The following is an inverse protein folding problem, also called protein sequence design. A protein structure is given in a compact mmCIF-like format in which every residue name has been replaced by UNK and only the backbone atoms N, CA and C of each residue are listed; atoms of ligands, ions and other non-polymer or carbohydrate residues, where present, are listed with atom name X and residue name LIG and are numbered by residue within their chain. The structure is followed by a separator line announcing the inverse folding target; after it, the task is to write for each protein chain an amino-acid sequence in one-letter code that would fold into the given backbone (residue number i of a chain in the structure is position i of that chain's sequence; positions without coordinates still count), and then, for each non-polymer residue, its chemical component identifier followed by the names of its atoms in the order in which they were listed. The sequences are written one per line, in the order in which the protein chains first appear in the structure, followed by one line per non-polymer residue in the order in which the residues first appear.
data_IF_968676378755
#
_entry.id   IF_968676378755
#
_cell.length_a   1.000
_cell.length_b   1.000
_cell.length_c   1.000
_cell.angle_alpha   90.00
_cell.angle_beta   90.00
_cell.angle_gamma   90.00
#
_symmetry.space_group_name_H-M   'P 1'
#
loop_
_entity.id
_entity.type
_entity.pdbx_description
1 polymer ?
#
# COMPACT_ATOMS: atom_id res chain seq x y z
N UNK A 1 6.21 18.73 -5.18
CA UNK A 1 7.09 18.04 -5.56
C UNK A 1 6.29 16.76 -4.41
N UNK A 2 5.86 15.33 -4.73
CA UNK A 2 5.54 14.16 -3.88
C UNK A 2 6.24 13.29 -4.01
N UNK A 3 7.08 12.40 -2.92
CA UNK A 3 7.94 11.38 -3.39
C UNK A 3 7.42 10.05 -2.53
N UNK A 4 7.57 9.35 -2.94
CA UNK A 4 6.97 7.97 -2.57
C UNK A 4 7.59 6.88 -2.63
N UNK A 5 7.94 6.28 -1.48
CA UNK A 5 8.73 5.11 -0.85
C UNK A 5 7.58 3.86 -1.09
N UNK A 6 8.29 3.10 -1.49
CA UNK A 6 7.95 1.83 -1.61
C UNK A 6 8.15 0.66 -1.94
N UNK A 7 7.86 -0.81 -2.28
CA UNK A 7 8.82 -1.96 -2.01
C UNK A 7 7.75 -3.19 -2.10
N UNK A 8 7.93 -4.63 -2.23
CA UNK A 8 7.51 -5.79 -2.44
C UNK A 8 7.47 -6.25 -0.91
N UNK A 9 7.23 -5.83 0.09
CA UNK A 9 7.25 -6.45 1.30
C UNK A 9 8.58 -6.93 1.56
N UNK A 10 8.79 -6.45 2.99
CA UNK A 10 10.56 -7.02 3.44
C UNK A 10 12.08 -6.55 2.64
N UNK A 11 11.39 -5.80 1.71
CA UNK A 11 12.37 -5.11 0.54
C UNK A 11 12.94 -4.31 1.19
N UNK A 12 13.05 -3.89 2.20
CA UNK A 12 13.72 -2.67 3.65
C UNK A 12 13.25 -0.94 2.70
N UNK A 13 12.19 -0.48 2.20
CA UNK A 13 11.68 0.25 1.89
C UNK A 13 11.94 1.50 2.92
N UNK A 14 11.94 1.12 4.25
CA UNK A 14 11.80 2.09 5.42
C UNK A 14 13.37 2.64 5.49
N UNK A 15 14.27 1.92 5.01
CA UNK A 15 15.62 2.48 5.10
C UNK A 15 15.76 3.83 4.26
N UNK A 16 15.37 3.91 3.02
CA UNK A 16 15.15 5.26 2.32
C UNK A 16 14.27 6.22 2.79
N UNK A 17 12.83 6.03 3.41
CA UNK A 17 12.12 6.03 4.08
C UNK A 17 13.15 7.23 5.23
N UNK A 18 13.72 6.91 6.51
CA UNK A 18 14.46 6.70 7.41
C UNK A 18 15.90 7.48 6.91
N UNK A 19 16.58 7.45 6.17
CA UNK A 19 17.32 8.33 4.72
C UNK A 19 17.09 9.59 4.62
N UNK A 20 15.62 9.70 4.15
CA UNK A 20 14.86 10.72 3.75
C UNK A 20 14.70 11.68 4.67
N UNK A 21 14.33 11.47 5.84
CA UNK A 21 13.94 12.17 7.48
C UNK A 21 15.08 13.16 7.46
N UNK A 22 16.37 12.93 7.04
CA UNK A 22 17.41 13.29 7.64
C UNK A 22 17.61 15.32 6.69
N UNK A 23 17.07 15.04 5.48
CA UNK A 23 16.72 16.07 4.34
C UNK A 23 15.91 17.12 4.86
N UNK A 24 16.46 18.41 5.27
CA UNK A 24 15.63 19.62 5.65
C UNK A 24 14.42 19.83 4.86
N UNK A 25 15.18 19.34 3.21
CA UNK A 25 13.82 20.30 2.56
C UNK A 25 12.62 19.26 2.40
N UNK A 26 13.08 17.64 3.10
CA UNK A 26 11.87 16.77 3.13
C UNK A 26 10.88 17.14 4.11
N UNK A 27 9.74 16.80 4.31
CA UNK A 27 8.94 16.66 5.39
C UNK A 27 8.24 15.41 4.88
N UNK A 28 7.54 15.11 6.29
CA UNK A 28 6.93 13.68 6.22
C UNK A 28 6.16 13.57 7.41
N UNK A 29 4.83 12.84 7.34
CA UNK A 29 4.25 12.72 8.89
C UNK A 29 4.98 12.22 10.24
N UNK A 30 4.67 13.13 11.08
CA UNK A 30 5.72 12.92 12.29
C UNK A 30 5.01 12.36 13.31
N UNK A 31 5.01 11.07 13.29
CA UNK A 31 3.97 9.97 14.09
C UNK A 31 4.67 8.76 14.60
N UNK A 32 4.46 8.23 15.49
CA UNK A 32 5.14 7.03 16.05
C UNK A 32 4.80 5.91 14.85
N UNK A 33 3.86 5.99 14.37
CA UNK A 33 3.36 5.27 13.53
C UNK A 33 3.38 5.61 11.64
N UNK A 34 3.96 4.78 11.14
CA UNK A 34 3.90 5.05 9.87
C UNK A 34 2.40 5.07 8.88
N UNK A 35 2.31 5.99 8.56
CA UNK A 35 1.09 5.98 7.89
C UNK A 35 0.88 5.83 6.31
N UNK A 36 0.52 4.45 5.76
CA UNK A 36 0.86 3.91 4.46
C UNK A 36 -0.13 4.65 3.91
N UNK A 37 0.34 5.54 2.78
CA UNK A 37 -0.89 6.03 1.81
C UNK A 37 -1.27 4.53 0.21
N UNK A 38 -1.17 3.54 1.17
CA UNK A 38 -1.71 2.17 0.52
C UNK A 38 -2.80 2.19 -0.22
N UNK A 39 -3.90 3.12 0.76
CA UNK A 39 -5.24 2.68 0.44
C UNK A 39 -5.24 3.72 -1.31
N UNK A 40 -4.68 4.26 -1.83
CA UNK A 40 -4.62 4.63 -3.40
C UNK A 40 -4.71 3.12 -4.50
N UNK A 41 -3.52 2.28 -3.91
CA UNK A 41 -3.89 1.13 -4.96
C UNK A 41 -4.13 -0.15 -4.22
N UNK A 42 -4.43 -0.52 -3.05
CA UNK A 42 -4.65 -1.32 -2.62
C UNK A 42 -5.83 -1.83 -3.08
N UNK A 43 -6.42 -3.45 -3.01
CA UNK A 43 -7.91 -3.79 -3.41
C UNK A 43 -8.60 -3.10 -2.55
N UNK A 44 -9.92 -2.64 -3.39
CA UNK A 44 -10.73 -1.77 -3.08
C UNK A 44 -10.29 -0.88 -2.40
N UNK A 45 -8.93 0.17 -2.91
CA UNK A 45 -8.65 1.46 -2.83
C UNK A 45 -8.98 2.61 -4.07
N UNK A 46 -8.97 3.43 -3.78
CA UNK A 46 -9.35 4.62 -5.29
C UNK A 46 -9.22 4.09 -6.43
N UNK A 47 -8.05 3.32 -7.04
CA UNK A 47 -7.51 3.05 -8.26
C UNK A 47 -8.76 1.73 -8.24
N UNK A 48 -9.15 0.46 -7.75
CA UNK A 48 -9.83 0.17 -7.54
C UNK A 48 -11.52 0.62 -7.88
N UNK A 49 -11.09 1.64 -7.30
CA UNK A 49 -12.81 2.63 -6.96
C UNK A 49 -12.82 3.18 -9.20
N UNK A 50 -11.85 3.56 -9.32
CA UNK A 50 -11.72 4.29 -10.83
C UNK A 50 -12.02 3.18 -11.79
N UNK A 51 -11.37 2.24 -11.93
CA UNK A 51 -11.20 1.37 -12.25
C UNK A 51 -12.93 0.47 -12.67
N UNK A 52 -13.63 0.69 -11.79
CA UNK A 52 -14.98 0.00 -11.53
C UNK A 52 -15.70 1.05 -12.33
N UNK A 53 -16.00 2.11 -12.07
CA UNK A 53 -16.68 3.10 -12.66
C UNK A 53 -16.27 4.11 -13.42
N UNK A 54 -15.41 3.92 -13.97
CA UNK A 54 -14.95 4.26 -14.99
C UNK A 54 -14.25 3.68 -16.45
N UNK A 55 -13.61 2.74 -16.30
CA UNK A 55 -12.83 1.57 -17.15
C UNK A 55 -13.87 0.34 -17.48
N UNK A 56 -13.92 -0.26 -16.58
CA UNK A 56 -15.42 -1.65 -16.72
C UNK A 56 -16.54 -1.15 -17.26
N UNK A 57 -17.24 -2.16 -17.67
CA UNK A 57 -18.32 -1.86 -18.56
C UNK A 57 -19.52 -1.16 -17.71
N UNK A 58 -19.41 -0.36 -16.95
CA UNK A 58 -20.19 0.76 -15.74
C UNK A 58 -22.11 0.09 -15.69
N UNK A 59 -22.48 -0.94 -14.94
CA UNK A 59 -23.62 -0.69 -14.68
C UNK A 59 -24.11 -0.36 -13.13
N UNK A 60 -24.82 0.40 -13.40
CA UNK A 60 -25.51 1.12 -11.97
C UNK A 60 -25.14 -0.10 -10.82
N UNK A 61 -25.52 -1.34 -10.60
CA UNK A 61 -24.83 -1.96 -9.83
C UNK A 61 -23.56 -2.08 -9.07
N UNK A 62 -22.70 -2.04 -10.38
CA UNK A 62 -21.32 -2.11 -10.05
C UNK A 62 -20.69 -0.65 -9.25
N UNK A 63 -21.26 0.30 -9.74
CA UNK A 63 -20.89 1.25 -9.19
C UNK A 63 -21.35 1.02 -7.82
N UNK A 64 -22.25 0.95 -7.29
CA UNK A 64 -23.03 0.69 -5.67
C UNK A 64 -21.71 -0.47 -5.27
N UNK A 65 -21.46 -1.21 -6.23
CA UNK A 65 -20.33 -2.27 -4.71
C UNK A 65 -19.49 -1.90 -5.01
N UNK A 66 -18.69 -0.99 -6.51
CA UNK A 66 -17.25 -0.44 -5.75
C UNK A 66 -17.23 0.63 -4.77
N UNK A 67 -18.24 1.44 -4.60
CA UNK A 67 -18.32 2.67 -3.56
C UNK A 67 -19.11 2.10 -1.92
N UNK A 68 -19.19 0.75 -2.01
CA UNK A 68 -19.38 -0.02 -0.55
C UNK A 68 -17.68 -0.90 -0.69
N UNK A 69 -17.00 -1.73 -1.49
CA UNK A 69 -16.16 -1.97 -0.98
C UNK A 69 -15.00 -0.88 -0.85
N UNK A 70 -14.98 0.14 -1.57
CA UNK A 70 -14.43 1.20 -1.01
C UNK A 70 -14.63 1.48 0.64
N UNK A 71 -15.77 1.92 0.52
CA UNK A 71 -16.16 2.29 1.93
C UNK A 71 -15.87 1.42 3.08
N UNK A 72 -16.13 0.29 2.95
CA UNK A 72 -16.17 -0.64 3.88
C UNK A 72 -13.99 -1.11 4.16
N UNK A 73 -13.52 -0.57 3.10
CA UNK A 73 -12.03 -0.95 2.86
C UNK A 73 -12.03 0.41 4.38
N UNK A 74 -12.01 1.40 3.71
CA UNK A 74 -11.24 2.61 4.39
C UNK A 74 -12.12 2.71 5.57
N UNK A 75 -13.40 2.22 6.16
CA UNK A 75 -13.92 2.17 7.49
C UNK A 75 -12.97 1.30 8.41
N UNK A 76 -11.71 0.34 8.03
CA UNK A 76 -11.23 -0.69 9.12
C UNK A 76 -10.02 0.40 9.67
N UNK A 77 -9.81 1.43 8.23
CA UNK A 77 -8.67 2.35 8.48
C UNK A 77 -8.87 3.46 9.37
N UNK A 78 -10.13 3.95 9.35
CA UNK A 78 -10.48 5.51 9.41
C UNK A 78 -10.18 5.59 10.86
N UNK A 79 -10.10 5.57 12.19
CA UNK A 79 -10.14 5.52 12.98
C UNK A 79 -8.40 6.13 13.03
N UNK A 80 -7.94 5.08 12.37
CA UNK A 80 -5.94 5.68 12.36
C UNK A 80 -5.63 6.53 11.50
N UNK A 81 -6.46 6.87 10.45
CA UNK A 81 -6.02 7.78 9.56
C UNK A 81 -6.49 9.15 10.25
N UNK A 82 -7.78 9.46 11.04
CA UNK A 82 -8.33 10.41 11.71
C UNK A 82 -7.19 10.88 12.67
N UNK A 83 -6.51 9.85 13.29
CA UNK A 83 -5.74 10.32 14.31
C UNK A 83 -4.64 10.82 13.98
N UNK A 84 -4.25 10.95 12.72
CA UNK A 84 -3.20 11.59 11.96
C UNK A 84 -3.66 13.01 10.90
N UNK A 85 -4.92 13.52 10.92
CA UNK A 85 -5.34 14.12 9.97
C UNK A 85 -6.35 14.87 10.75
N UNK A 86 -5.91 15.26 12.29
CA UNK A 86 -7.24 16.10 13.32
C UNK A 86 -8.33 15.69 12.81
N UNK A 87 -8.57 14.33 12.91
CA UNK A 87 -10.26 13.76 12.35
C UNK A 87 -10.58 14.78 11.42
N UNK A 88 -9.79 15.12 10.26
CA UNK A 88 -10.12 15.12 8.79
C UNK A 88 -10.35 14.11 7.81
N UNK A 89 -9.72 13.19 8.18
CA UNK A 89 -10.26 12.29 6.66
C UNK A 89 -11.62 11.70 6.69
N UNK A 90 -12.00 11.57 7.89
CA UNK A 90 -13.69 10.74 7.73
C UNK A 90 -14.37 11.88 7.18
N UNK A 91 -14.54 13.26 7.25
CA UNK A 91 -14.92 14.25 6.51
C UNK A 91 -14.91 14.50 5.08
N UNK A 92 -13.23 14.56 4.92
CA UNK A 92 -12.86 14.54 3.46
C UNK A 92 -13.36 12.90 3.07
N UNK A 93 -13.50 11.87 3.17
CA UNK A 93 -13.57 10.71 2.59
C UNK A 93 -15.75 10.87 2.57
N UNK A 94 -15.90 11.71 3.15
CA UNK A 94 -17.87 11.81 3.04
C UNK A 94 -17.65 12.72 1.61
N UNK A 95 -17.09 13.80 2.09
CA UNK A 95 -17.05 14.74 1.05
C UNK A 95 -16.88 13.93 -0.69
N UNK A 96 -15.88 13.54 -0.08
CA UNK A 96 -15.61 13.06 -1.69
C UNK A 96 -16.36 11.62 -2.16
N UNK A 97 -16.71 11.32 -1.78
CA UNK A 97 -18.10 10.45 -1.87
C UNK A 97 -19.19 11.05 -2.18
N UNK A 98 -19.76 11.88 -1.53
CA UNK A 98 -21.23 12.83 -1.82
C UNK A 98 -20.55 13.50 -3.34
N UNK A 99 -18.87 13.76 -3.40
CA UNK A 99 -18.58 14.14 -5.01
C UNK A 99 -18.61 13.88 -6.05
N UNK A 100 -18.76 12.04 -5.82
CA UNK A 100 -18.65 11.10 -6.91
C UNK A 100 -20.04 10.39 -7.12
N UNK A 101 -20.76 10.39 -6.22
CA UNK A 101 -22.25 9.91 -6.33
C UNK A 101 -22.93 10.47 -6.51
N UNK A 102 -23.23 10.08 -7.90
CA UNK A 102 -24.50 11.13 -8.61
C UNK A 102 -26.32 10.82 -7.98
N UNK A 103 -26.42 9.53 -7.14
CA UNK A 103 -27.67 9.32 -6.37
C UNK A 103 -27.12 8.56 -5.50
N UNK A 104 -27.78 9.41 -4.37
CA UNK A 104 -28.15 8.40 -2.98
C UNK A 104 -29.54 7.94 -2.68
N UNK A 105 -29.51 6.56 -2.73
CA UNK A 105 -31.08 6.41 -2.00
C UNK A 105 -31.23 5.35 -1.50
N UNK A 106 -32.11 4.95 -0.64
CA UNK A 106 -32.39 3.97 0.54
C UNK A 106 -33.16 2.54 -0.52
N UNK A 107 -32.48 1.63 -0.18
CA UNK A 107 -33.27 0.43 -0.99
C UNK A 107 -33.08 -0.64 0.06
N UNK A 108 -34.18 -1.76 -0.26
CA UNK A 108 -34.13 -2.91 0.10
C UNK A 108 -32.47 -3.71 0.53
N UNK A 109 -32.53 -4.37 1.60
CA UNK A 109 -31.07 -5.24 1.53
C UNK A 109 -31.90 -6.60 0.53
N UNK A 110 -30.76 -6.98 -0.55
CA UNK A 110 -31.23 -8.30 -1.10
C UNK A 110 -30.44 -9.51 -1.42
N UNK A 111 -29.76 -10.57 -2.01
CA UNK A 111 -29.05 -11.69 -1.65
C UNK A 111 -27.45 -10.47 -2.18
N UNK A 112 -27.38 -10.10 -3.11
CA UNK A 112 -26.44 -9.14 -3.65
C UNK A 112 -25.67 -8.55 -2.08
N UNK A 113 -26.17 -8.06 -1.70
CA UNK A 113 -25.62 -7.40 -0.44
C UNK A 113 -24.97 -8.48 0.90
N UNK A 114 -25.31 -9.73 0.44
CA UNK A 114 -24.57 -10.47 2.04
C UNK A 114 -23.41 -9.96 2.11
N UNK A 115 -22.16 -9.81 1.80
CA UNK A 115 -21.14 -9.52 1.61
C UNK A 115 -21.52 -7.65 2.90
N UNK A 116 -21.91 -6.89 2.49
CA UNK A 116 -21.77 -6.24 3.38
C UNK A 116 -22.91 -5.46 4.24
N UNK A 117 -23.96 -6.71 4.95
CA UNK A 117 -24.67 -6.70 5.94
C UNK A 117 -24.03 -7.80 6.71
N UNK A 118 -24.74 -7.39 8.09
CA UNK A 118 -24.73 -8.29 9.06
C UNK A 118 -25.65 -9.48 9.66
N UNK A 119 -26.99 -9.06 8.66
CA UNK A 119 -28.07 -9.88 8.36
C UNK A 119 -27.66 -10.94 7.98
N UNK A 120 -28.19 -11.95 8.26
CA UNK A 120 -27.95 -13.65 7.67
C UNK A 120 -28.93 -13.78 6.28
N UNK A 121 -28.69 -14.27 5.57
CA UNK A 121 -29.43 -14.34 3.93
C UNK A 121 -30.15 -14.98 4.64
N UNK A 122 -30.58 -15.94 5.44
CA UNK A 122 -31.66 -16.98 5.79
C UNK A 122 -32.73 -15.99 6.48
N UNK A 123 -32.85 -14.89 7.28
CA UNK A 123 -33.64 -14.32 8.10
C UNK A 123 -33.70 -13.12 7.42
N UNK A 124 -33.07 -12.39 6.32
CA UNK A 124 -33.78 -11.49 4.78
C UNK A 124 -34.77 -11.93 4.48
N UNK A 125 -34.72 -13.63 3.92
CA UNK A 125 -35.45 -14.04 2.95
C UNK A 125 -36.56 -14.40 3.78
N UNK A 126 -36.60 -14.92 5.30
CA UNK A 126 -37.71 -14.93 6.29
C UNK A 126 -38.60 -13.91 6.36
N UNK A 127 -37.86 -12.44 6.76
CA UNK A 127 -38.33 -11.06 6.67
C UNK A 127 -39.36 -11.13 5.72
N UNK A 128 -38.73 -11.04 4.33
CA UNK A 128 -39.53 -11.07 3.04
C UNK A 128 -40.37 -11.81 3.22
N UNK A 129 -40.26 -12.71 3.46
CA UNK A 129 -41.52 -13.64 3.39
C UNK A 129 -43.01 -13.03 3.96
N UNK A 130 -42.24 -13.01 5.12
CA UNK A 130 -43.41 -12.29 6.38
C UNK A 130 -43.86 -11.20 5.89
N UNK A 131 -43.22 -10.05 5.68
CA UNK A 131 -43.36 -9.11 4.36
C UNK A 131 -44.37 -9.08 3.34
N UNK A 132 -44.30 -10.00 3.04
CA UNK A 132 -45.16 -10.13 1.27
C UNK A 132 -46.84 -10.52 2.11
N UNK A 133 -46.24 -11.41 2.88
CA UNK A 133 -47.83 -12.13 3.47
C UNK A 133 -48.76 -11.04 4.46
N UNK A 134 -48.12 -10.26 5.06
CA UNK A 134 -48.30 -8.87 5.49
C UNK A 134 -48.82 -8.15 5.02
N UNK A 135 -48.36 -7.61 3.73
CA UNK A 135 -49.01 -6.76 2.46
C UNK A 135 -50.04 -7.38 1.98
N UNK A 136 -49.86 -8.26 1.63
CA UNK A 136 -51.05 -9.14 1.07
C UNK A 136 -52.45 -9.09 2.04
N UNK A 137 -52.49 -9.50 2.93
CA UNK A 137 -53.36 -9.62 4.16
C UNK A 137 -53.87 -8.56 4.76
N UNK A 138 -53.09 -7.29 4.52
CA UNK A 138 -54.13 -5.79 5.20
C UNK A 138 -54.05 -4.44 3.93
N UNK A 139 -53.35 -5.28 3.09
CA UNK A 139 -53.21 -4.14 1.89
C UNK A 139 -52.64 -2.88 2.18
N UNK A 140 -51.66 -3.22 3.50
CA UNK A 140 -50.56 -1.64 3.95
C UNK A 140 -49.69 -1.87 3.41
N UNK A 141 -48.40 -1.50 3.48
CA UNK A 141 -47.23 -0.88 3.19
C UNK A 141 -46.52 -1.39 4.55
N UNK A 142 -45.50 -3.09 4.49
CA UNK A 142 -45.04 -3.32 5.57
C UNK A 142 -43.49 -2.49 5.62
N UNK A 143 -42.26 -2.20 6.24
CA UNK A 143 -40.50 -2.07 5.94
C UNK A 143 -40.34 -2.86 7.25
N UNK A 144 -40.63 -4.11 7.36
CA UNK A 144 -40.42 -5.34 7.76
C UNK A 144 -38.55 -5.53 6.91
N UNK A 145 -38.28 -6.09 6.20
CA UNK A 145 -36.90 -5.83 5.55
C UNK A 145 -36.58 -4.79 5.57
N UNK A 146 -34.94 -5.14 6.20
CA UNK A 146 -34.04 -3.91 6.70
C UNK A 146 -33.79 -2.78 4.98
N UNK A 147 -33.43 -1.34 5.26
CA UNK A 147 -33.42 -0.58 4.27
C UNK A 147 -31.70 -0.18 4.37
N UNK A 148 -31.30 -0.03 3.12
CA UNK A 148 -29.88 0.55 3.26
C UNK A 148 -29.72 1.48 2.34
N UNK A 149 -28.66 2.71 2.26
CA UNK A 149 -28.29 3.28 1.31
C UNK A 149 -27.47 2.59 -0.38
N UNK A 150 -28.19 2.88 -0.98
CA UNK A 150 -27.60 2.50 -2.04
C UNK A 150 -26.83 4.01 -3.23
N UNK A 151 -26.26 3.30 -4.06
CA UNK A 151 -25.14 4.33 -4.80
C UNK A 151 -25.50 4.33 -6.34
N UNK A 152 -25.70 5.01 -6.76
CA UNK A 152 -25.64 5.51 -8.62
C UNK A 152 -24.37 5.95 -8.61
N UNK A 153 -23.15 5.53 -8.86
CA UNK A 153 -21.69 5.72 -9.34
C UNK A 153 -21.54 4.87 -10.71
N UNK A 154 -21.91 5.89 -12.23
CA UNK A 154 -21.55 5.53 -12.99
C UNK A 154 -20.64 6.80 -14.21
N UNK A 155 -19.66 6.52 -14.42
CA UNK A 155 -19.14 7.60 -14.93
C UNK A 155 -19.03 9.31 -14.49
N UNK A 156 -18.76 9.18 -13.43
CA UNK A 156 -18.50 10.26 -12.48
C UNK A 156 -17.59 11.48 -13.05
N UNK A 157 -18.63 12.67 -13.11
CA UNK A 157 -17.76 13.82 -13.78
C UNK A 157 -16.67 13.91 -12.67
N UNK A 158 -15.42 14.20 -13.64
CA UNK A 158 -14.43 14.99 -13.17
C UNK A 158 -13.90 14.22 -11.96
N UNK A 159 -13.90 12.77 -12.18
CA UNK A 159 -13.41 11.55 -11.08
C UNK A 159 -12.03 11.89 -10.69
N UNK A 160 -10.82 11.96 -11.57
CA UNK A 160 -9.94 11.82 -11.06
C UNK A 160 -9.39 13.69 -10.51
N UNK A 161 -10.12 14.40 -10.76
CA UNK A 161 -9.86 15.74 -10.16
C UNK A 161 -10.06 15.52 -8.65
N UNK A 162 -11.88 15.28 -8.66
CA UNK A 162 -12.16 15.23 -7.20
C UNK A 162 -11.35 14.16 -6.73
N UNK A 163 -10.65 12.90 -6.89
CA UNK A 163 -9.54 11.99 -5.95
C UNK A 163 -8.37 12.63 -5.63
N UNK A 164 -7.65 13.76 -6.58
CA UNK A 164 -6.61 14.51 -6.38
C UNK A 164 -6.80 15.15 -5.20
N UNK A 165 -7.91 16.46 -5.55
CA UNK A 165 -8.21 16.92 -4.26
C UNK A 165 -8.59 16.36 -3.02
N UNK A 166 -9.27 14.93 -2.74
CA UNK A 166 -8.86 14.24 -1.44
C UNK A 166 -7.75 14.12 -1.10
N UNK A 167 -6.93 13.40 -1.77
CA UNK A 167 -5.61 13.15 -1.80
C UNK A 167 -4.99 14.31 -0.90
N UNK A 168 -4.76 15.34 -2.01
CA UNK A 168 -4.29 16.24 -1.28
C UNK A 168 -4.70 17.55 -0.14
N UNK A 169 -5.90 16.66 -0.39
CA UNK A 169 -7.07 16.95 1.14
C UNK A 169 -6.15 16.50 2.69
N UNK A 170 -6.15 15.27 2.52
CA UNK A 170 -5.80 14.28 3.29
C UNK A 170 -4.30 14.56 3.44
N UNK A 171 -3.70 14.80 2.69
CA UNK A 171 -2.02 15.17 3.02
C UNK A 171 -2.25 16.72 3.64
N UNK A 172 -2.41 17.43 3.29
CA UNK A 172 -2.86 18.94 4.26
C UNK A 172 -3.47 18.53 5.51
N UNK A 173 -4.01 17.52 5.34
CA UNK A 173 -4.75 17.45 7.25
C UNK A 173 -3.73 16.93 7.98
N UNK A 174 -2.82 16.34 7.68
CA UNK A 174 -1.58 15.71 8.04
C UNK A 174 -0.90 16.85 8.73
N UNK A 175 -0.98 18.35 8.70
CA UNK A 175 0.35 18.83 8.98
C UNK A 175 1.42 19.13 8.57
N UNK A 176 2.14 18.43 7.85
CA UNK A 176 2.82 18.46 7.30
C UNK A 176 3.43 20.13 5.97
N UNK A 177 4.31 20.41 6.22
CA UNK A 177 4.74 21.99 5.60
C UNK A 177 4.66 21.65 4.35
N UNK A 178 3.92 22.10 3.36
CA UNK A 178 3.60 21.53 1.62
C UNK A 178 4.84 22.97 1.11
N UNK A 179 5.66 23.34 1.25
CA UNK A 179 6.44 24.50 1.01
C UNK A 179 7.63 23.31 1.09
N UNK A 180 7.87 21.90 1.37
CA UNK A 180 8.81 21.12 1.66
C UNK A 180 8.26 20.18 0.51
N UNK A 181 9.17 19.01 0.24
CA UNK A 181 9.06 18.06 -0.75
C UNK A 181 8.29 17.08 0.14
N UNK A 182 6.95 16.40 -0.27
CA UNK A 182 6.64 15.85 0.53
C UNK A 182 7.00 14.12 0.51
N UNK A 183 6.88 13.55 1.72
CA UNK A 183 7.54 11.79 1.77
C UNK A 183 6.64 11.08 2.24
N UNK A 184 5.81 10.64 0.89
CA UNK A 184 4.87 9.41 1.62
C UNK A 184 5.12 7.99 1.77
N UNK A 185 4.73 7.17 2.38
CA UNK A 185 4.78 6.10 2.74
C UNK A 185 3.92 5.30 1.96
N UNK A 186 4.32 4.28 0.88
CA UNK A 186 3.22 3.41 0.02
C UNK A 186 2.16 3.49 -0.67
N UNK A 187 2.61 5.22 -1.49
CA UNK A 187 1.30 6.23 -1.96
C UNK A 187 1.59 5.17 -3.20
N UNK A 188 2.09 4.30 -3.69
CA UNK A 188 2.21 3.97 -5.34
C UNK A 188 2.74 2.59 -5.55
N UNK A 189 1.92 1.72 -6.76
CA UNK A 189 2.56 0.38 -6.68
C UNK A 189 3.62 -0.13 -7.05
N UNK A 190 4.52 -1.14 -6.47
CA UNK A 190 6.00 -0.60 -6.97
C UNK A 190 6.49 -1.55 -8.31
N UNK A 191 5.64 -2.43 -8.49
CA UNK A 191 5.65 -2.58 -9.59
C UNK A 191 5.31 -1.69 -10.79
N UNK A 192 4.36 -0.92 -10.78
CA UNK A 192 4.16 -0.18 -12.11
C UNK A 192 3.60 1.43 -11.11
N UNK A 193 4.26 2.06 -10.66
CA UNK A 193 3.89 3.25 -10.12
C UNK A 193 3.27 4.62 -10.83
N UNK A 194 3.27 4.16 -11.86
CA UNK A 194 3.27 5.77 -12.58
C UNK A 194 1.69 5.16 -13.29
N UNK A 195 0.68 4.21 -12.74
CA UNK A 195 -0.01 3.82 -12.54
C UNK A 195 -1.33 4.68 -12.27
N UNK A 196 -0.79 5.45 -10.46
CA UNK A 196 -1.26 6.47 -9.67
C UNK A 196 -0.94 7.98 -10.12
N UNK A 197 0.08 7.81 -10.32
CA UNK A 197 0.82 9.08 -10.41
C UNK A 197 -0.71 10.56 -10.77
N UNK A 198 -1.21 10.03 -11.86
CA UNK A 198 -2.05 11.03 -12.08
C UNK A 198 -3.29 11.53 -10.82
N UNK A 199 -3.20 11.13 -9.60
CA UNK A 199 -3.90 11.58 -8.73
C UNK A 199 -2.82 12.28 -8.21
N UNK A 200 -1.65 12.88 -8.34
CA UNK A 200 -0.73 13.64 -7.42
C UNK A 200 0.01 14.99 -8.08
N UNK A 201 0.37 15.65 -7.81
CA UNK A 201 1.62 16.71 -8.50
C UNK A 201 2.47 16.64 -7.82
N UNK A 202 3.25 16.42 -9.45
CA UNK A 202 4.81 15.79 -9.39
C UNK A 202 5.33 15.36 -8.61
N UNK A 203 4.64 13.94 -9.26
CA UNK A 203 5.16 12.59 -8.10
C UNK A 203 6.44 12.06 -8.74
N UNK A 204 7.10 11.50 -7.78
CA UNK A 204 8.52 11.09 -7.80
C UNK A 204 8.10 9.96 -6.90
N UNK A 205 8.39 8.68 -7.26
CA UNK A 205 8.66 7.35 -7.09
C UNK A 205 10.06 6.66 -7.07
N UNK A 206 10.47 6.86 -5.67
CA UNK A 206 11.75 5.57 -5.41
C UNK A 206 11.09 4.47 -5.01
N UNK A 207 11.41 2.87 -5.29
CA UNK A 207 11.23 1.53 -5.25
C UNK A 207 12.53 0.39 -4.95
N UNK A 208 12.29 -0.19 -3.70
CA UNK A 208 13.55 -0.13 -2.67
C UNK A 208 13.45 -1.76 -3.25
N UNK A 209 14.33 -2.94 -3.62
CA UNK A 209 14.03 -4.33 -4.04
C UNK A 209 15.09 -4.44 -2.86
N UNK A 210 15.24 -6.03 -2.67
CA UNK A 210 16.42 -6.59 -2.07
C UNK A 210 16.35 -8.15 -2.90
N UNK A 211 17.56 -8.65 -2.36
CA UNK A 211 18.27 -9.87 -2.53
C UNK A 211 17.19 -11.04 -2.00
N UNK A 212 16.52 -12.01 -3.27
CA UNK A 212 15.67 -13.11 -3.03
C UNK A 212 15.66 -13.55 -1.89
N UNK A 213 17.10 -14.55 -1.65
CA UNK A 213 17.68 -14.94 -0.67
C UNK A 213 17.32 -14.86 1.24
N UNK A 214 17.48 -13.26 0.83
CA UNK A 214 17.33 -12.18 2.46
C UNK A 214 15.58 -11.88 2.77
N UNK A 215 14.72 -11.81 1.45
CA UNK A 215 13.41 -11.92 1.54
C UNK A 215 12.89 -13.39 2.04
N UNK A 216 13.14 -14.45 1.30
CA UNK A 216 13.00 -15.64 1.98
C UNK A 216 12.67 -16.08 3.33
N UNK A 217 14.34 -15.65 3.63
CA UNK A 217 14.71 -16.01 5.23
C UNK A 217 14.02 -15.39 6.07
N UNK A 218 13.75 -13.89 5.50
CA UNK A 218 13.11 -12.82 6.85
C UNK A 218 11.46 -13.12 6.21
N UNK A 219 10.36 -13.17 5.24
CA UNK A 219 9.55 -13.73 5.34
C UNK A 219 9.26 -14.83 6.41
N UNK A 220 10.07 -15.88 6.60
CA UNK A 220 9.66 -17.24 6.81
C UNK A 220 10.05 -17.05 8.02
N UNK A 221 10.88 -16.08 8.59
CA UNK A 221 10.93 -15.80 10.14
C UNK A 221 10.29 -14.60 10.85
N UNK A 222 9.52 -13.65 10.02
CA UNK A 222 9.10 -12.66 10.59
C UNK A 222 7.70 -12.51 10.25
N UNK A 223 6.51 -13.56 9.60
CA UNK A 223 5.58 -13.66 8.83
C UNK A 223 4.91 -13.26 9.97
N UNK A 224 4.91 -13.80 11.12
CA UNK A 224 3.99 -14.42 12.12
C UNK A 224 3.95 -12.88 12.69
N UNK A 225 4.79 -11.93 13.17
CA UNK A 225 4.53 -10.64 13.63
C UNK A 225 4.74 -9.64 12.45
N UNK A 226 5.13 -9.71 11.48
CA UNK A 226 4.58 -8.37 10.16
C UNK A 226 3.54 -9.00 9.65
N UNK A 227 3.25 -9.86 9.05
CA UNK A 227 2.11 -10.40 7.79
C UNK A 227 2.69 -11.33 6.76
N UNK A 228 2.51 -12.22 6.20
CA UNK A 228 2.79 -13.21 4.87
C UNK A 228 2.68 -12.07 3.88
N UNK A 229 3.68 -11.12 3.14
CA UNK A 229 3.46 -10.58 2.27
C UNK A 229 3.68 -11.52 0.99
N UNK A 230 4.60 -12.59 1.08
CA UNK A 230 4.84 -13.52 0.12
C UNK A 230 5.01 -15.02 0.63
N UNK A 231 4.71 -15.92 0.08
CA UNK A 231 4.77 -17.09 -0.01
C UNK A 231 5.65 -17.54 0.65
N UNK A 232 6.26 -18.66 1.63
CA UNK A 232 7.46 -19.19 2.08
C UNK A 232 7.40 -20.22 3.19
N UNK A 233 6.31 -21.24 3.10
CA UNK A 233 6.33 -22.58 3.51
C UNK A 233 6.68 -23.49 2.34
N UNK A 234 6.80 -23.37 1.36
CA UNK A 234 7.44 -23.63 -0.14
C UNK A 234 8.22 -22.99 -1.23
N UNK A 235 9.87 -23.63 -0.79
CA UNK A 235 10.41 -22.83 -1.71
C UNK A 235 10.39 -22.41 -2.99
N UNK A 236 9.55 -22.65 -3.56
CA UNK A 236 8.97 -23.24 -5.47
C UNK A 236 7.33 -22.10 -5.09
N UNK A 237 6.99 -22.02 -4.04
CA UNK A 237 5.87 -21.00 -3.92
C UNK A 237 6.33 -19.93 -4.27
N UNK A 238 7.22 -19.59 -3.22
CA UNK A 238 7.85 -18.24 -2.69
C UNK A 238 8.66 -17.78 -4.24
N UNK A 239 9.37 -18.91 -5.12
CA UNK A 239 10.10 -18.64 -6.15
C UNK A 239 9.10 -18.14 -7.32
N UNK A 240 8.00 -18.75 -7.78
CA UNK A 240 6.66 -18.42 -8.16
C UNK A 240 6.11 -16.98 -8.16
N UNK A 241 5.64 -16.97 -7.09
CA UNK A 241 5.40 -15.36 -6.29
C UNK A 241 6.47 -14.20 -6.28
N UNK A 242 7.86 -14.71 -6.46
CA UNK A 242 8.91 -13.64 -6.41
C UNK A 242 8.52 -13.25 -7.80
N UNK A 243 8.57 -14.09 -9.07
CA UNK A 243 8.50 -13.80 -10.45
C UNK A 243 7.15 -12.92 -10.82
N UNK A 244 5.84 -13.47 -10.25
CA UNK A 244 4.96 -12.89 -10.30
C UNK A 244 4.13 -11.83 -9.47
N UNK A 245 4.70 -10.96 -8.44
CA UNK A 245 4.82 -9.85 -8.03
C UNK A 245 5.69 -8.66 -8.77
N UNK A 246 6.50 -9.41 -9.77
CA UNK A 246 7.57 -8.63 -10.67
C UNK A 246 7.10 -8.57 -12.11
N UNK A 247 5.81 -9.84 -12.42
CA UNK A 247 5.92 -9.62 -14.14
C UNK A 247 4.47 -7.97 -13.43
N UNK A 248 5.10 -7.26 -15.27
CA UNK A 248 4.38 -5.63 -15.31
C UNK A 248 5.59 -5.01 -15.18
N UNK A 249 6.39 -5.37 -14.38
CA UNK A 249 7.12 -4.04 -13.84
C UNK A 249 7.27 -3.36 -15.36
N UNK A 250 6.71 -1.67 -14.87
CA UNK A 250 6.19 -1.17 -16.56
C UNK A 250 8.04 -0.21 -16.30
N UNK A 251 7.92 0.04 -17.59
CA UNK A 251 9.54 0.35 -17.85
C UNK A 251 9.62 2.02 -17.04
N UNK A 252 10.65 1.81 -16.58
CA UNK A 252 11.18 3.20 -15.58
C UNK A 252 10.81 4.64 -16.22
N UNK A 253 10.18 5.45 -15.42
CA UNK A 253 10.09 6.98 -16.00
C UNK A 253 11.06 7.74 -15.34
N UNK A 254 11.39 9.04 -16.06
CA UNK A 254 12.49 9.81 -14.94
C UNK A 254 12.05 10.30 -13.77
N UNK A 255 10.73 9.88 -13.21
CA UNK A 255 10.52 9.79 -12.02
C UNK A 255 10.01 8.83 -11.27
N UNK A 256 10.46 7.69 -11.70
CA UNK A 256 11.08 6.61 -10.78
C UNK A 256 12.40 5.74 -10.73
N UNK A 257 12.81 5.88 -9.69
CA UNK A 257 14.10 5.58 -9.36
C UNK A 257 13.78 3.81 -8.45
N UNK A 258 14.66 3.19 -9.34
CA UNK A 258 14.61 1.48 -8.31
C UNK A 258 15.71 1.79 -7.85
N UNK A 259 16.12 1.15 -6.89
CA UNK A 259 17.33 0.70 -5.77
C UNK A 259 17.30 -0.19 -4.91
N UNK A 260 18.77 -1.43 -4.78
CA UNK A 260 18.41 -1.84 -4.09
C UNK A 260 18.89 -1.88 -2.31
N UNK A 261 17.98 -2.14 -1.59
CA UNK A 261 18.51 -2.31 -0.71
C UNK A 261 20.10 -2.56 0.25
N UNK A 262 20.46 -3.29 -0.64
CA UNK A 262 21.71 -3.51 -0.50
C UNK A 262 23.17 -2.37 -0.64
N UNK A 263 22.53 -2.22 -2.12
CA UNK A 263 23.11 -0.50 -2.41
C UNK A 263 23.04 0.66 -1.59
N UNK A 264 22.37 0.58 -0.69
CA UNK A 264 22.21 1.59 0.76
C UNK A 264 22.95 1.51 1.76
N UNK A 265 24.01 -0.01 1.41
CA UNK A 265 24.71 -0.12 2.92
C UNK A 265 26.00 -0.32 2.01
N UNK A 266 25.89 -1.05 1.42
CA UNK A 266 27.89 -1.74 0.81
C UNK A 266 28.04 -0.47 -0.61
N UNK A 267 26.86 0.57 -1.69
CA UNK A 267 27.83 1.61 -2.02
C UNK A 267 26.94 2.94 -1.44
N UNK A 268 27.07 3.11 -0.56
CA UNK A 268 26.12 4.11 0.26
C UNK A 268 26.55 5.85 -0.35
N UNK A 269 27.41 5.90 -0.61
CA UNK A 269 28.09 7.28 -1.05
C UNK A 269 27.49 7.20 -2.54
N UNK A 270 27.29 6.13 -3.34
CA UNK A 270 26.97 6.67 -4.89
C UNK A 270 25.61 6.36 -4.81
N UNK A 271 24.60 5.36 -4.09
CA UNK A 271 23.19 5.34 -3.95
C UNK A 271 23.00 6.83 -3.54
N UNK A 272 23.16 7.36 -2.08
CA UNK A 272 22.75 8.84 -2.16
C UNK A 272 23.07 9.77 -2.86
N UNK A 273 24.02 9.65 -3.68
CA UNK A 273 24.06 10.82 -4.63
C UNK A 273 22.66 10.81 -6.27
N UNK A 274 22.94 9.18 -6.54
CA UNK A 274 21.58 9.08 -7.23
C UNK A 274 20.52 9.85 -6.53
N UNK A 275 20.22 9.15 -5.42
CA UNK A 275 18.85 9.42 -4.99
C UNK A 275 18.81 11.43 -4.56
N UNK A 276 19.80 11.73 -4.42
CA UNK A 276 19.75 13.32 -4.32
C UNK A 276 19.76 14.79 -5.51
N UNK A 277 20.23 13.72 -7.07
CA UNK A 277 20.19 13.75 -8.01
C UNK A 277 18.93 13.86 -8.88
N UNK A 278 18.18 12.35 -8.24
CA UNK A 278 16.79 12.19 -8.66
C UNK A 278 15.89 12.86 -8.15
N UNK A 279 15.89 13.33 -6.77
CA UNK A 279 15.29 14.36 -6.33
C UNK A 279 15.42 15.47 -6.30
N UNK A 280 16.63 15.99 -6.55
CA UNK A 280 17.04 17.62 -6.53
C UNK A 280 17.37 17.76 -5.14
N UNK A 281 17.73 17.06 -4.26
CA UNK A 281 18.02 17.40 -2.52
C UNK A 281 19.33 18.24 -2.83
N UNK A 282 19.84 18.76 -1.85
CA UNK A 282 21.13 19.48 -1.54
C UNK A 282 21.89 18.23 -0.90
N UNK A 283 23.06 18.45 -1.37
CA UNK A 283 24.08 17.47 -0.59
C UNK A 283 23.98 16.82 1.06
N UNK A 284 24.27 15.46 1.03
CA UNK A 284 23.87 15.19 2.73
C UNK A 284 24.81 15.64 3.42
N UNK A 285 24.65 16.67 4.35
CA UNK A 285 25.70 16.80 4.89
C UNK A 285 25.89 16.02 6.64
N UNK A 286 24.49 15.81 6.36
CA UNK A 286 24.09 15.70 8.19
C UNK A 286 24.53 14.11 8.88
N UNK A 287 24.92 14.05 9.95
CA UNK A 287 25.77 12.75 10.91
C UNK A 287 24.37 11.99 10.57
N UNK A 288 24.79 10.43 10.34
CA UNK A 288 23.31 9.78 9.94
C UNK A 288 22.65 9.49 11.01
N UNK A 289 21.40 9.81 11.63
CA UNK A 289 20.55 10.11 12.63
C UNK A 289 19.69 8.68 12.51
N UNK A 290 18.76 8.78 11.45
CA UNK A 290 18.16 7.92 11.54
C UNK A 290 18.24 6.84 10.95
N UNK A 291 18.91 6.44 9.51
CA UNK A 291 19.54 5.16 8.98
C UNK A 291 20.65 5.01 9.05
N UNK A 292 21.35 4.07 9.42
CA UNK A 292 22.32 3.50 9.68
C UNK A 292 22.58 2.27 9.23
N UNK A 293 23.98 2.28 7.89
CA UNK A 293 23.79 1.06 7.07
C UNK A 293 25.06 0.09 7.89
N UNK A 294 25.63 0.89 8.89
CA UNK A 294 26.39 -0.64 9.70
C UNK A 294 25.28 -1.18 10.97
N UNK A 295 24.07 -0.80 10.47
CA UNK A 295 23.28 -1.57 11.61
C UNK A 295 22.15 -2.67 10.71
N UNK A 296 21.71 -1.92 9.63
CA UNK A 296 21.66 -2.46 8.73
C UNK A 296 22.29 -3.62 7.87
N UNK A 297 23.11 -3.62 7.88
CA UNK A 297 24.29 -4.40 7.27
C UNK A 297 24.10 -5.92 7.98
N UNK A 298 23.89 -5.95 9.40
CA UNK A 298 23.63 -7.42 9.85
C UNK A 298 22.19 -8.21 9.25
N UNK A 299 21.48 -7.31 8.30
CA UNK A 299 19.79 -8.31 7.75
C UNK A 299 20.27 -8.59 6.04
N UNK A 300 21.44 -8.53 5.79
CA UNK A 300 21.36 -8.86 4.51
C UNK A 300 22.71 -10.36 4.71
N UNK A 301 22.89 -11.35 3.63
CA UNK A 301 23.56 -12.30 3.46
C UNK A 301 22.90 -13.27 4.74
N UNK A 302 21.98 -13.11 4.88
CA UNK A 302 21.26 -13.73 6.40
C UNK A 302 21.37 -15.45 5.83
N UNK A 303 21.39 -15.74 4.49
CA UNK A 303 21.85 -16.93 3.88
C UNK A 303 23.00 -17.89 4.78
N UNK A 304 24.30 -17.06 5.36
CA UNK A 304 25.51 -17.67 5.81
C UNK A 304 25.09 -17.40 7.02
N UNK A 305 23.68 -17.48 7.81
CA UNK A 305 23.73 -17.79 9.19
C UNK A 305 22.62 -18.99 9.13
N UNK A 306 21.94 -19.24 8.58
CA UNK A 306 20.83 -20.08 8.33
C UNK A 306 21.84 -21.55 7.25
N UNK A 307 22.75 -22.71 7.99
CA UNK A 307 22.73 -23.80 7.10
C UNK A 307 21.55 -24.55 6.71
N UNK A 308 20.64 -24.27 7.64
CA UNK A 308 19.37 -25.28 7.66
C UNK A 308 18.68 -25.19 6.25
N UNK A 309 18.72 -24.06 5.53
CA UNK A 309 18.34 -23.52 4.28
C UNK A 309 19.16 -23.31 3.33
N UNK A 310 20.16 -24.05 3.37
CA UNK A 310 21.16 -24.87 2.53
C UNK A 310 20.38 -24.88 0.77
N UNK A 311 19.39 -25.71 1.30
CA UNK A 311 18.70 -26.57 -0.46
C UNK A 311 17.90 -25.37 -0.79
N UNK A 312 17.57 -25.03 -0.10
CA UNK A 312 16.20 -23.69 -0.43
C UNK A 312 16.60 -22.38 -1.01
N UNK A 313 17.93 -22.21 -0.18
CA UNK A 313 18.64 -21.03 -0.97
C UNK A 313 20.15 -21.38 -2.34
N UNK A 314 20.46 -22.73 -2.59
CA UNK A 314 20.34 -23.33 -3.34
C UNK A 314 19.39 -23.28 -5.12
N UNK A 315 18.32 -23.37 -4.46
CA UNK A 315 17.14 -23.46 -5.32
C UNK A 315 16.60 -21.83 -5.59
N UNK A 316 16.72 -20.83 -4.55
CA UNK A 316 16.29 -19.50 -5.42
C UNK A 316 17.54 -18.96 -5.92
N UNK A 317 19.09 -19.20 -6.04
CA UNK A 317 20.09 -18.77 -6.66
C UNK A 317 20.01 -19.05 -8.18
N UNK A 318 19.28 -20.58 -8.11
CA UNK A 318 19.42 -21.16 -9.42
C UNK A 318 18.07 -20.31 -10.48
N UNK A 319 16.55 -20.43 -9.84
CA UNK A 319 15.65 -20.02 -9.93
C UNK A 319 15.78 -18.30 -10.28
N UNK A 320 16.30 -17.74 -9.68
CA UNK A 320 16.14 -16.13 -9.46
C UNK A 320 17.53 -15.61 -9.91
N UNK A 321 18.35 -16.12 -10.68
CA UNK A 321 20.21 -15.65 -10.86
C UNK A 321 19.52 -14.21 -11.36
N UNK A 322 19.06 -13.64 -11.93
CA UNK A 322 18.92 -12.60 -12.52
C UNK A 322 18.82 -11.86 -10.80
N UNK A 323 17.73 -11.79 -10.04
CA UNK A 323 17.82 -11.02 -9.03
C UNK A 323 18.56 -11.22 -7.83
N UNK A 324 19.64 -11.76 -8.03
CA UNK A 324 20.43 -12.32 -7.00
C UNK A 324 21.62 -10.98 -6.97
N UNK A 325 21.48 -10.31 -5.39
CA UNK A 325 22.21 -9.23 -5.60
C UNK A 325 24.38 -9.96 -5.53
N UNK A 326 24.88 -9.41 -6.30
CA UNK A 326 26.36 -9.25 -6.23
C UNK A 326 27.09 -9.30 -5.35
N UNK A 327 27.44 -10.10 -4.29
CA UNK A 327 28.11 -9.53 -2.93
C UNK A 327 29.22 -9.82 -2.62
N UNK A 328 29.32 -10.79 -4.04
CA UNK A 328 31.05 -11.07 -3.81
C UNK A 328 32.22 -9.75 -4.43
N UNK A 329 31.45 -8.68 -4.76
CA UNK A 329 32.05 -7.52 -4.94
C UNK A 329 32.56 -6.86 -3.57
N UNK A 330 32.14 -7.04 -2.60
CA UNK A 330 32.01 -6.47 -1.62
C UNK A 330 32.94 -7.25 -0.49
N UNK A 331 33.52 -8.58 -0.68
CA UNK A 331 34.28 -9.44 0.11
C UNK A 331 33.35 -9.75 0.88
N UNK A 332 33.83 -10.45 2.11
CA UNK A 332 33.32 -10.88 3.34
C UNK A 332 33.11 -10.33 4.76
N UNK A 333 32.08 -9.50 4.51
CA UNK A 333 31.64 -8.71 5.79
C UNK A 333 31.58 -9.57 6.90
N UNK A 334 32.27 -9.34 7.98
CA UNK A 334 31.60 -10.14 9.21
C UNK A 334 30.88 -8.83 10.21
N UNK A 335 29.85 -9.52 10.24
CA UNK A 335 29.09 -8.51 11.48
C UNK A 335 28.62 -9.15 12.79
N UNK A 336 28.53 -8.55 13.45
CA UNK A 336 27.68 -8.86 14.56
C UNK A 336 26.10 -9.14 14.68
N UNK A 337 25.96 -10.43 14.41
CA UNK A 337 23.95 -10.52 14.18
C UNK A 337 23.38 -11.45 16.02
N UNK A 338 24.28 -10.76 16.78
CA UNK A 338 23.56 -11.11 18.12
C UNK A 338 22.66 -10.32 18.48
N UNK A 339 22.14 -9.55 17.92
CA UNK A 339 20.96 -8.53 18.49
C UNK A 339 20.02 -8.59 17.24
N UNK A 340 19.98 -9.33 15.86
CA UNK A 340 19.49 -9.43 14.74
C UNK A 340 18.07 -9.73 15.63
N UNK A 341 16.30 -9.49 15.27
CA UNK A 341 15.56 -9.22 15.59
C UNK A 341 15.30 -8.59 16.95
N UNK A 342 16.02 -8.33 17.57
CA UNK A 342 15.50 -7.93 19.48
C UNK A 342 15.00 -6.45 19.33
N UNK A 343 15.74 -6.24 18.35
CA UNK A 343 15.23 -4.04 18.26
C UNK A 343 14.46 -3.71 16.89
N UNK A 344 13.66 -4.61 16.87
CA UNK A 344 13.06 -4.63 15.50
C UNK A 344 11.60 -4.46 15.96
N UNK A 345 11.22 -3.99 17.22
CA UNK A 345 9.53 -3.97 17.74
C UNK A 345 9.62 -3.04 19.17
#
# INVERSE_FOLDING_TARGET
MIIGIGGYGYTGSTAVYDLLKEYDEVDYIKTNRTLEFSFVYNPDGLFDLEFNVLRAPAKHLKGDWAIRRYLSYINIYKKYFDSVTNNQFSKLNSKYIDDIVQVKYRRYVTLLDQQYTSYPLILIKALRKVQIRLEAKYKKDFHIVPKREGYICVYPDHFVEKTKEFIAGVIKSTGMDLTKKIMLDQPFPPNNPTEVFHYYDDPFAIVVDRDPRDIYLISKRLSHLAGTFIPHDSVEDFVEAYRDIRLGQAGDSSHVLRVNFEDLIYRYKDTIKQIESFLKLAEHTMPKKFFKPEVSIATTQLYKVYPDEAENIAFIERELKEYIYPFERYGNVMFDRSDLYKKTY
#
